data_IF_915342672484
#
_entry.id   IF_915342672484
#
_cell.length_a   1.000
_cell.length_b   1.000
_cell.length_c   1.000
_cell.angle_alpha   90.00
_cell.angle_beta   90.00
_cell.angle_gamma   90.00
#
_symmetry.space_group_name_H-M   'P 1'
#
loop_
_entity.id
_entity.type
_entity.pdbx_description
1 polymer ?
#
# COMPACT_ATOMS: atom_id res chain seq x y z
N UNK A 1 32.28 6.43 -0.65
CA UNK A 1 31.35 6.20 -1.09
C UNK A 1 31.28 8.14 -1.73
N UNK A 2 30.83 7.67 -3.63
CA UNK A 2 30.93 9.44 -4.36
C UNK A 2 29.77 10.32 -3.60
N UNK A 3 30.24 12.04 -3.50
CA UNK A 3 29.28 12.25 -2.43
C UNK A 3 27.88 12.56 -2.89
N UNK A 4 27.85 12.23 -4.78
CA UNK A 4 26.46 12.20 -5.05
C UNK A 4 25.58 11.08 -4.86
N UNK A 5 26.10 9.56 -4.52
CA UNK A 5 25.28 8.11 -4.40
C UNK A 5 24.85 8.55 -3.21
N UNK A 6 25.52 9.30 -1.97
CA UNK A 6 25.26 9.46 -0.62
C UNK A 6 24.41 10.68 -0.61
N UNK A 7 23.77 11.33 -1.75
CA UNK A 7 22.66 12.03 -1.83
C UNK A 7 21.61 11.56 -2.14
N UNK A 8 21.84 10.77 -3.39
CA UNK A 8 20.32 9.64 -3.56
C UNK A 8 19.92 9.06 -2.62
N UNK A 9 21.21 8.23 -1.74
CA UNK A 9 20.32 7.68 -0.57
C UNK A 9 19.56 8.26 0.14
N UNK A 10 20.18 9.36 0.84
CA UNK A 10 19.81 10.49 1.65
C UNK A 10 18.48 10.75 1.40
N UNK A 11 18.12 10.81 -0.14
CA UNK A 11 16.51 11.40 -0.54
C UNK A 11 15.98 10.48 -0.76
N UNK A 12 16.37 9.15 -0.89
CA UNK A 12 15.77 7.75 -0.96
C UNK A 12 14.67 7.78 0.52
N UNK A 13 16.17 7.42 1.16
CA UNK A 13 15.31 7.11 2.83
C UNK A 13 14.53 8.30 3.46
N UNK A 14 14.92 9.54 3.24
CA UNK A 14 14.00 10.87 3.66
C UNK A 14 12.32 10.39 2.85
N UNK A 15 12.05 10.08 1.73
CA UNK A 15 10.79 9.57 1.44
C UNK A 15 10.11 8.55 2.12
N UNK A 16 10.88 7.37 2.33
CA UNK A 16 10.93 6.12 2.92
C UNK A 16 10.35 6.27 4.64
N UNK A 17 11.00 7.84 5.47
CA UNK A 17 10.95 8.08 6.56
C UNK A 17 9.89 8.64 6.91
N UNK A 18 9.18 9.58 5.70
CA UNK A 18 8.07 10.01 5.39
C UNK A 18 6.79 8.91 5.20
N UNK A 19 6.78 8.41 4.76
CA UNK A 19 6.08 7.31 4.71
C UNK A 19 5.66 6.39 5.68
N UNK A 20 6.81 5.87 6.54
CA UNK A 20 7.30 5.33 8.08
C UNK A 20 6.38 6.04 8.95
N UNK A 21 6.52 7.29 8.74
CA UNK A 21 5.83 8.28 9.96
C UNK A 21 4.07 8.51 9.43
N UNK A 22 3.98 8.04 8.16
CA UNK A 22 2.74 8.23 7.58
C UNK A 22 1.99 7.15 8.41
N UNK A 23 2.57 5.97 7.64
CA UNK A 23 1.56 4.46 8.66
C UNK A 23 1.66 4.27 10.31
N UNK A 24 2.94 4.71 10.60
CA UNK A 24 3.35 4.65 12.33
C UNK A 24 1.92 5.00 12.74
N UNK A 25 1.98 6.55 12.19
CA UNK A 25 0.84 7.74 12.93
C UNK A 25 -0.67 6.74 12.66
N UNK A 26 -0.65 6.86 10.90
CA UNK A 26 -2.31 5.56 11.00
C UNK A 26 -2.56 4.82 12.12
N UNK A 27 -1.08 3.71 12.03
CA UNK A 27 -1.55 2.73 12.76
C UNK A 27 -1.56 3.10 14.68
N UNK A 28 -0.96 3.99 15.05
CA UNK A 28 -1.27 3.48 16.65
C UNK A 28 -2.15 5.16 16.96
N UNK A 29 -2.38 5.87 16.09
CA UNK A 29 -3.51 6.90 16.36
C UNK A 29 -4.95 6.81 16.03
N UNK A 30 -4.90 6.11 14.83
CA UNK A 30 -6.25 5.43 14.27
C UNK A 30 -6.54 4.61 14.44
N UNK A 31 -5.94 3.08 15.02
CA UNK A 31 -5.85 1.66 14.31
C UNK A 31 -6.62 1.12 13.18
N UNK A 32 -5.85 2.49 12.35
CA UNK A 32 -6.47 1.93 11.18
C UNK A 32 -4.91 1.01 10.11
N UNK A 33 -5.11 0.03 9.12
CA UNK A 33 -4.07 0.10 7.99
C UNK A 33 -5.03 0.57 6.68
N UNK A 34 -3.74 0.51 5.57
CA UNK A 34 -4.22 1.17 4.41
C UNK A 34 -4.87 -0.05 3.81
N UNK A 35 -4.75 -0.92 4.02
CA UNK A 35 -5.51 -1.96 3.14
C UNK A 35 -5.03 -2.09 1.96
N UNK A 36 -6.01 -2.46 0.77
CA UNK A 36 -5.75 -2.15 -0.66
C UNK A 36 -5.26 -0.91 -1.30
N UNK A 37 -5.58 0.28 -0.24
CA UNK A 37 -5.35 1.22 -0.94
C UNK A 37 -3.99 1.79 -0.53
N UNK A 38 -2.62 0.69 -0.05
CA UNK A 38 -1.28 1.16 0.11
C UNK A 38 -0.58 1.40 -1.32
N UNK A 39 -0.92 0.73 -1.99
CA UNK A 39 -0.26 1.43 -3.35
C UNK A 39 -0.55 2.51 -4.32
N UNK A 40 -1.73 3.06 -3.80
CA UNK A 40 -2.24 4.08 -4.07
C UNK A 40 -1.47 5.32 -3.32
N UNK A 41 -1.13 5.25 -2.19
CA UNK A 41 -0.44 6.10 -1.52
C UNK A 41 0.54 6.32 -2.04
N UNK A 42 1.59 5.80 -2.43
CA UNK A 42 2.42 5.81 -3.45
C UNK A 42 2.58 6.26 -4.59
N UNK A 43 1.31 5.88 -5.23
CA UNK A 43 0.78 6.48 -6.44
C UNK A 43 0.38 7.91 -6.26
N UNK A 44 0.23 8.39 -5.37
CA UNK A 44 -0.10 9.78 -4.99
C UNK A 44 0.85 10.87 -4.40
N UNK A 45 1.90 10.16 -2.91
CA UNK A 45 2.99 11.02 -2.69
C UNK A 45 4.26 10.90 -3.21
N UNK A 46 4.44 9.94 -4.57
CA UNK A 46 5.82 9.75 -5.00
C UNK A 46 5.99 11.36 -5.98
N UNK A 47 5.03 11.32 -7.04
CA UNK A 47 4.56 12.42 -7.73
C UNK A 47 5.21 13.70 -6.77
N UNK A 48 4.32 13.90 -6.13
CA UNK A 48 4.69 15.13 -5.31
C UNK A 48 6.05 15.44 -4.91
N UNK A 49 6.62 14.51 -4.31
CA UNK A 49 7.84 13.87 -4.06
C UNK A 49 8.92 14.29 -4.78
N UNK A 50 8.62 13.85 -6.22
CA UNK A 50 9.91 13.93 -7.01
C UNK A 50 10.04 14.92 -8.00
N UNK A 51 8.66 15.84 -8.11
CA UNK A 51 8.95 16.71 -8.89
C UNK A 51 8.36 18.15 -7.99
N UNK A 52 8.08 18.50 -6.63
CA UNK A 52 8.02 19.44 -5.75
C UNK A 52 8.87 19.43 -4.99
N UNK A 53 9.28 18.38 -4.35
CA UNK A 53 9.99 18.53 -2.74
C UNK A 53 11.60 18.16 -3.51
N UNK A 54 12.18 17.20 -4.04
CA UNK A 54 13.31 17.15 -4.94
C UNK A 54 14.37 17.85 -5.48
N UNK A 55 13.68 19.02 -6.08
CA UNK A 55 14.37 20.03 -6.85
C UNK A 55 14.40 21.14 -5.93
N UNK A 56 13.80 20.95 -5.07
CA UNK A 56 14.20 21.76 -3.46
C UNK A 56 14.92 21.60 -2.24
N UNK A 57 15.07 20.47 -2.53
CA UNK A 57 15.90 19.84 -1.41
C UNK A 57 17.58 20.09 -2.38
N UNK A 58 17.40 19.89 -3.54
CA UNK A 58 18.49 19.77 -4.31
C UNK A 58 19.46 21.18 -4.29
N UNK A 59 18.24 22.40 -4.33
CA UNK A 59 18.78 23.75 -4.25
C UNK A 59 18.99 24.01 -3.28
N UNK A 60 18.64 23.30 -1.94
CA UNK A 60 18.91 23.51 -0.34
C UNK A 60 20.12 22.72 -0.13
N UNK A 61 20.40 21.37 -0.85
CA UNK A 61 21.91 21.13 -0.83
C UNK A 61 23.05 21.65 -1.49
N UNK A 62 22.71 22.61 -2.25
CA UNK A 62 23.72 23.86 -2.97
C UNK A 62 24.04 24.82 -2.22
N UNK A 63 23.17 25.49 -1.45
CA UNK A 63 23.07 26.26 -0.86
C UNK A 63 23.13 26.09 0.41
N UNK A 64 24.66 25.77 0.63
CA UNK A 64 25.18 24.69 2.40
C UNK A 64 25.11 26.21 2.92
N UNK A 65 25.16 27.89 2.81
CA UNK A 65 24.74 28.42 4.03
C UNK A 65 23.39 29.44 4.35
N UNK A 66 22.48 28.74 4.38
CA UNK A 66 21.29 29.25 4.52
C UNK A 66 21.63 29.09 5.95
N UNK A 67 20.87 30.22 6.87
CA UNK A 67 20.51 29.87 8.43
C UNK A 67 19.49 28.66 8.27
N UNK A 68 19.50 27.74 9.51
CA UNK A 68 18.49 26.23 9.71
C UNK A 68 17.69 26.43 9.61
N UNK A 69 16.83 27.90 10.55
CA UNK A 69 15.97 28.20 10.69
C UNK A 69 15.50 28.56 9.33
N UNK A 70 15.79 29.10 8.13
CA UNK A 70 15.41 29.40 6.90
C UNK A 70 14.65 28.45 6.31
N UNK A 71 15.67 27.44 6.37
CA UNK A 71 15.80 26.02 5.91
C UNK A 71 14.65 24.83 6.64
N UNK A 72 14.26 25.55 7.67
CA UNK A 72 13.27 24.17 8.43
C UNK A 72 11.94 24.78 7.74
N UNK A 73 11.70 26.31 7.73
CA UNK A 73 10.83 27.07 7.40
C UNK A 73 10.28 26.67 6.10
N UNK A 74 11.36 26.99 5.05
CA UNK A 74 11.16 27.12 4.07
C UNK A 74 10.99 25.55 3.55
N UNK A 75 11.46 24.05 4.30
CA UNK A 75 10.34 22.95 4.41
C UNK A 75 9.04 22.53 4.58
N UNK A 76 8.77 23.38 5.74
CA UNK A 76 7.50 23.42 6.19
C UNK A 76 6.53 23.98 5.31
N UNK A 77 6.70 25.02 4.84
CA UNK A 77 5.98 25.41 3.57
C UNK A 77 5.90 24.06 2.55
N UNK A 78 6.83 24.20 2.31
CA UNK A 78 7.08 22.89 1.02
C UNK A 78 6.21 21.60 1.19
N UNK A 79 6.46 21.22 2.38
CA UNK A 79 5.49 19.65 2.95
C UNK A 79 3.83 20.61 3.07
N UNK A 80 3.60 21.32 3.31
CA UNK A 80 2.03 21.83 3.26
C UNK A 80 1.56 22.01 1.99
N UNK A 81 2.33 22.52 0.94
CA UNK A 81 2.29 22.65 -1.02
C UNK A 81 2.23 21.09 -1.46
N UNK A 82 3.37 20.38 -0.97
CA UNK A 82 3.11 19.19 -1.27
C UNK A 82 2.18 18.34 -0.80
N UNK A 83 1.68 18.49 0.36
CA UNK A 83 0.18 17.70 0.98
C UNK A 83 -0.35 17.89 -0.09
N UNK A 84 -0.88 19.31 -0.44
CA UNK A 84 -1.87 19.94 -1.10
C UNK A 84 -2.14 19.59 -2.54
N UNK A 85 -0.87 19.28 -2.80
CA UNK A 85 -0.67 18.87 -4.49
C UNK A 85 -1.04 17.14 -4.18
N UNK A 86 -1.07 16.70 -3.28
CA UNK A 86 -1.84 15.33 -2.98
C UNK A 86 -3.12 15.10 -2.75
N UNK A 87 -3.83 15.62 -2.60
CA UNK A 87 -5.06 16.18 -2.38
C UNK A 87 -5.49 16.01 -3.67
N UNK A 88 -5.33 16.77 -4.08
CA UNK A 88 -5.94 17.16 -5.71
C UNK A 88 -5.43 16.04 -6.90
N UNK A 89 -4.40 15.33 -6.56
CA UNK A 89 -3.78 14.17 -7.01
C UNK A 89 -5.31 13.16 -6.68
N UNK A 90 -5.85 13.18 -5.72
CA UNK A 90 -6.76 12.26 -5.11
C UNK A 90 -8.43 12.38 -5.76
N UNK A 91 -8.30 13.22 -6.42
CA UNK A 91 -9.30 13.67 -7.49
C UNK A 91 -10.55 14.65 -6.88
N UNK A 92 -9.97 15.40 -5.77
CA UNK A 92 -10.99 16.27 -4.61
C UNK A 92 -10.98 17.40 -5.32
N UNK A 93 -10.54 17.74 -6.34
CA UNK A 93 -10.84 18.97 -7.01
C UNK A 93 -10.09 20.09 -6.57
N UNK A 94 -9.68 21.09 -7.23
CA UNK A 94 -9.32 22.89 -5.85
C UNK A 94 -10.49 23.33 -5.66
N UNK A 95 -11.48 22.73 -5.44
CA UNK A 95 -12.64 23.29 -4.32
C UNK A 95 -12.85 22.56 -3.21
N UNK A 96 -11.94 21.31 -2.48
CA UNK A 96 -11.37 20.92 -1.73
C UNK A 96 -10.90 21.96 -0.45
N UNK A 97 -11.22 23.14 -0.27
CA UNK A 97 -10.55 23.86 0.41
C UNK A 97 -10.66 23.41 2.28
N UNK A 98 -11.90 22.82 2.14
CA UNK A 98 -12.49 22.22 2.98
C UNK A 98 -11.63 20.83 3.68
N UNK A 99 -11.34 20.88 2.86
CA UNK A 99 -10.51 19.29 3.20
C UNK A 99 -8.97 19.17 3.77
N UNK A 100 -8.60 21.07 3.61
CA UNK A 100 -7.34 21.68 4.17
C UNK A 100 -7.29 21.30 5.67
N UNK A 101 -8.22 21.08 6.10
CA UNK A 101 -8.74 20.36 7.51
C UNK A 101 -9.02 18.95 7.98
N UNK A 102 -8.86 18.55 7.01
CA UNK A 102 -8.90 16.85 6.80
C UNK A 102 -8.09 15.81 7.75
N UNK A 103 -8.60 15.44 8.37
CA UNK A 103 -7.14 13.78 9.19
C UNK A 103 -6.22 13.97 8.41
N UNK A 104 -6.72 13.40 6.74
CA UNK A 104 -5.84 12.74 5.69
C UNK A 104 -4.74 13.68 5.49
N UNK A 105 -5.28 15.25 5.52
CA UNK A 105 -4.54 16.04 5.31
C UNK A 105 -3.31 16.26 5.74
N UNK A 106 -3.61 16.27 7.33
CA UNK A 106 -2.81 16.32 9.15
C UNK A 106 -1.70 15.22 7.93
N UNK A 107 -1.92 13.57 7.56
CA UNK A 107 -1.47 13.03 7.68
C UNK A 107 -0.16 12.76 6.62
N UNK A 108 -0.61 13.43 5.42
CA UNK A 108 0.64 14.08 4.44
C UNK A 108 1.20 15.09 4.93
N UNK A 109 0.70 15.91 5.46
CA UNK A 109 1.24 17.19 5.77
C UNK A 109 2.97 16.20 6.95
N UNK A 110 2.08 15.35 7.67
CA UNK A 110 3.51 14.84 8.53
C UNK A 110 4.36 13.33 7.78
N UNK A 111 3.66 13.35 6.54
CA UNK A 111 4.97 12.34 5.58
C UNK A 111 5.36 12.79 5.34
N UNK A 112 5.35 14.68 4.59
CA UNK A 112 6.38 15.11 4.07
C UNK A 112 7.12 15.95 4.81
N UNK A 113 6.91 16.37 5.93
CA UNK A 113 7.45 17.10 6.79
C UNK A 113 8.48 16.21 8.00
N UNK A 114 8.04 14.60 8.13
CA UNK A 114 9.25 13.81 9.02
C UNK A 114 10.19 13.70 7.76
N UNK A 115 10.01 13.66 6.34
CA UNK A 115 10.95 13.72 4.86
C UNK A 115 11.85 14.99 4.78
N UNK A 116 11.29 15.87 5.42
CA UNK A 116 12.54 17.19 5.06
C UNK A 116 13.13 16.75 6.13
N UNK A 117 12.97 16.38 7.70
CA UNK A 117 13.64 16.08 8.74
C UNK A 117 14.84 15.15 8.37
N UNK A 118 14.49 14.36 8.35
CA UNK A 118 15.35 13.09 7.73
C UNK A 118 16.63 13.57 6.32
N UNK A 119 15.96 13.93 5.43
CA UNK A 119 17.09 14.81 4.43
C UNK A 119 17.68 15.90 5.02
N UNK A 120 17.43 16.59 5.99
CA UNK A 120 17.61 17.92 6.12
C UNK A 120 19.01 17.30 7.13
N UNK A 121 19.01 16.54 8.57
CA UNK A 121 19.53 15.74 9.40
C UNK A 121 20.56 14.88 8.15
N UNK A 122 20.42 13.84 7.50
CA UNK A 122 21.40 13.55 6.35
C UNK A 122 22.25 14.07 5.49
N UNK A 123 21.98 15.77 4.94
CA UNK A 123 22.45 16.70 4.24
C UNK A 123 23.56 16.90 5.18
N UNK A 124 23.17 17.09 6.19
CA UNK A 124 24.22 17.50 7.53
C UNK A 124 25.30 16.52 7.56
N UNK A 125 24.69 15.05 7.81
CA UNK A 125 26.05 14.41 7.24
C UNK A 125 26.64 14.34 6.29
N UNK A 126 26.28 14.31 5.13
CA UNK A 126 26.70 14.19 4.19
C UNK A 126 27.98 15.34 3.90
N UNK A 127 27.61 16.65 4.63
CA UNK A 127 28.62 17.56 4.42
C UNK A 127 29.37 17.84 5.63
N UNK A 128 29.35 17.48 6.98
CA UNK A 128 30.66 16.74 7.82
C UNK A 128 31.55 15.85 7.36
N UNK A 129 30.57 14.89 6.87
CA UNK A 129 31.81 13.50 6.57
C UNK A 129 32.03 13.03 7.40
N UNK A 130 31.25 13.10 9.25
CA UNK A 130 31.34 11.87 9.65
C UNK A 130 30.07 12.07 10.43
N UNK A 131 29.31 9.82 10.76
CA UNK A 131 28.61 9.43 10.85
C UNK A 131 27.79 8.75 9.57
N UNK A 132 28.61 8.72 8.44
CA UNK A 132 28.03 8.01 7.73
C UNK A 132 27.60 6.84 7.80
N UNK A 133 28.62 5.96 8.44
CA UNK A 133 28.10 4.44 8.52
C UNK A 133 26.90 4.60 9.76
N UNK A 134 26.51 5.41 10.61
CA UNK A 134 25.64 5.50 11.58
C UNK A 134 24.32 5.67 10.20
N UNK A 135 24.03 6.79 9.83
CA UNK A 135 22.93 7.27 8.79
C UNK A 135 22.99 6.16 8.13
N UNK A 136 24.01 5.70 7.18
CA UNK A 136 23.65 4.73 6.24
C UNK A 136 22.91 3.36 6.64
N UNK A 137 23.09 3.29 8.08
CA UNK A 137 22.38 1.90 8.87
C UNK A 137 21.12 2.12 8.88
N UNK A 138 20.89 3.22 9.92
CA UNK A 138 19.66 4.18 9.78
C UNK A 138 18.76 3.97 9.08
N UNK A 139 19.34 4.78 7.88
CA UNK A 139 18.60 4.61 6.29
C UNK A 139 17.75 3.32 5.54
N UNK A 140 18.96 1.96 5.75
CA UNK A 140 18.53 0.92 5.74
C UNK A 140 17.00 0.27 6.54
N UNK A 141 17.26 0.74 7.86
CA UNK A 141 16.14 0.25 8.08
C UNK A 141 15.43 0.96 8.37
N UNK A 142 15.20 2.51 7.87
CA UNK A 142 14.11 3.28 7.81
C UNK A 142 13.65 2.91 5.99
N UNK A 143 14.16 2.28 5.23
CA UNK A 143 14.19 2.11 4.01
C UNK A 143 12.98 0.29 4.16
N UNK A 144 13.77 -0.21 4.83
CA UNK A 144 13.45 -1.64 4.87
C UNK A 144 11.86 -2.08 5.61
N UNK A 145 12.16 -1.20 6.72
CA UNK A 145 10.25 -1.10 7.46
C UNK A 145 9.11 -0.96 6.82
N UNK A 146 8.80 0.48 6.16
CA UNK A 146 7.74 0.54 5.40
C UNK A 146 7.75 0.03 3.86
N UNK A 147 8.95 -0.63 3.31
CA UNK A 147 8.29 -1.61 2.48
C UNK A 147 8.19 -3.08 2.98
N UNK A 148 8.75 -3.58 4.07
CA UNK A 148 7.60 -4.79 4.04
C UNK A 148 6.62 -4.91 4.79
N UNK A 149 6.21 -3.54 5.59
CA UNK A 149 4.25 -3.55 6.27
C UNK A 149 3.81 -3.58 4.82
N UNK A 150 4.29 -2.51 3.49
CA UNK A 150 2.68 -2.37 2.25
C UNK A 150 3.08 -3.32 1.87
N UNK A 151 4.44 -4.37 1.59
CA UNK A 151 4.28 -5.60 0.72
C UNK A 151 3.10 -6.49 1.52
N UNK A 152 3.48 -6.37 3.09
CA UNK A 152 2.55 -7.55 4.09
C UNK A 152 0.88 -6.97 4.12
N UNK A 153 0.56 -5.22 3.76
CA UNK A 153 -0.40 -5.12 3.64
C UNK A 153 -1.30 -5.91 2.29
N UNK A 154 -0.07 -5.09 1.11
CA UNK A 154 -0.68 -5.38 -0.06
C UNK A 154 -1.13 -7.30 -0.35
N UNK A 155 -0.45 -7.71 0.55
CA UNK A 155 -0.68 -9.33 0.43
C UNK A 155 -1.47 -10.20 0.92
N UNK A 156 -2.07 -9.07 2.34
CA UNK A 156 -3.30 -9.27 3.39
C UNK A 156 -4.80 -9.27 2.52
N UNK A 157 -4.16 -8.29 1.69
CA UNK A 157 -5.63 -7.57 1.27
C UNK A 157 -6.03 -8.25 -0.14
N UNK A 158 -4.95 -9.06 -1.10
CA UNK A 158 -4.96 -9.32 -2.28
C UNK A 158 -6.51 -9.98 -2.56
N UNK A 159 -7.41 -9.79 -3.20
CA UNK A 159 -8.51 -10.95 -3.45
C UNK A 159 -8.43 -12.28 -3.76
N UNK A 160 -9.20 -12.88 -3.39
CA UNK A 160 -9.34 -14.69 -3.50
C UNK A 160 -9.52 -14.27 -5.45
N UNK A 161 -9.29 -15.43 -5.70
CA UNK A 161 -9.55 -15.70 -7.11
C UNK A 161 -10.30 -16.58 -7.52
N UNK A 162 -11.69 -16.34 -8.31
CA UNK A 162 -12.12 -17.95 -8.43
C UNK A 162 -12.32 -17.81 -9.94
N UNK A 163 -11.47 -19.05 -9.69
CA UNK A 163 -11.60 -19.25 -11.52
C UNK A 163 -12.91 -20.27 -11.95
N UNK A 164 -13.34 -20.00 -12.32
CA UNK A 164 -14.82 -20.36 -12.97
C UNK A 164 -14.92 -21.29 -14.09
N UNK A 165 -15.22 -22.34 -15.16
CA UNK A 165 -14.87 -22.93 -16.01
C UNK A 165 -15.93 -22.00 -17.04
N UNK A 166 -15.70 -21.92 -18.06
CA UNK A 166 -16.27 -21.00 -18.99
C UNK A 166 -17.63 -21.83 -19.38
N UNK A 167 -17.64 -22.90 -19.29
CA UNK A 167 -18.87 -23.68 -19.65
C UNK A 167 -19.62 -24.43 -18.55
N UNK A 168 -19.34 -23.62 -17.27
CA UNK A 168 -19.91 -23.34 -15.93
C UNK A 168 -21.26 -22.20 -16.11
N UNK A 169 -22.62 -23.18 -15.70
CA UNK A 169 -23.73 -21.99 -15.62
C UNK A 169 -24.35 -22.76 -14.14
N UNK A 170 -24.66 -21.86 -13.56
CA UNK A 170 -25.68 -22.50 -12.33
C UNK A 170 -24.90 -21.42 -11.25
N UNK A 171 -25.72 -22.34 -9.80
CA UNK A 171 -24.94 -22.05 -8.32
C UNK A 171 -23.54 -22.77 -8.01
N UNK A 172 -22.76 -21.61 -7.82
CA UNK A 172 -21.63 -21.96 -7.26
C UNK A 172 -21.66 -22.17 -5.58
N UNK A 173 -21.21 -23.26 -4.69
CA UNK A 173 -21.31 -23.67 -3.52
C UNK A 173 -20.19 -23.68 -2.70
N UNK A 174 -19.50 -23.02 -1.72
CA UNK A 174 -17.92 -23.10 -1.86
C UNK A 174 -18.22 -23.46 0.03
N UNK A 175 -17.38 -24.30 0.53
CA UNK A 175 -17.40 -24.93 2.03
C UNK A 175 -16.04 -24.39 2.52
N UNK A 176 -16.03 -23.91 3.40
CA UNK A 176 -14.92 -23.13 3.97
C UNK A 176 -14.76 -23.77 5.37
N UNK A 177 -13.76 -24.49 5.84
CA UNK A 177 -13.01 -24.30 7.19
C UNK A 177 -13.22 -26.18 7.41
N UNK A 178 -13.86 -26.56 5.86
CA UNK A 178 -14.01 -28.23 5.74
C UNK A 178 -12.66 -29.00 6.27
N UNK A 179 -12.54 -29.03 7.82
CA UNK A 179 -10.99 -30.27 7.63
C UNK A 179 -10.77 -31.29 7.62
N UNK A 180 -11.57 -31.88 6.27
CA UNK A 180 -11.27 -33.33 5.71
C UNK A 180 -10.55 -33.02 3.85
N UNK A 181 -10.72 -31.51 4.11
CA UNK A 181 -10.42 -30.97 2.71
C UNK A 181 -8.91 -30.12 2.63
N UNK A 182 -8.54 -30.08 1.53
CA UNK A 182 -7.24 -29.42 1.58
C UNK A 182 -7.15 -27.99 1.66
N UNK A 183 -6.06 -26.63 1.77
CA UNK A 183 -6.42 -25.41 2.53
C UNK A 183 -6.12 -25.06 0.39
N UNK A 184 -6.80 -24.06 0.86
CA UNK A 184 -6.81 -22.83 -0.44
C UNK A 184 -5.44 -22.92 -0.87
N UNK A 185 -5.37 -23.48 -2.42
CA UNK A 185 -4.33 -23.31 -3.05
C UNK A 185 -3.30 -21.59 -3.64
N UNK A 186 -1.92 -21.67 -3.28
CA UNK A 186 -1.47 -20.75 -3.73
C UNK A 186 -0.87 -20.29 -5.07
N UNK A 187 -0.99 -19.09 -6.48
CA UNK A 187 -0.57 -19.16 -7.27
C UNK A 187 0.15 -17.80 -7.62
N UNK A 188 0.92 -17.67 -7.62
CA UNK A 188 1.66 -16.37 -7.97
C UNK A 188 0.93 -15.20 -6.57
N UNK A 189 1.34 -15.45 -5.62
CA UNK A 189 0.79 -14.94 -4.23
C UNK A 189 -0.43 -14.87 -4.16
N UNK A 190 -1.65 -15.41 -5.16
CA UNK A 190 -3.00 -15.10 -4.69
C UNK A 190 -3.70 -16.82 -4.46
N UNK A 191 -4.56 -16.40 -3.26
CA UNK A 191 -5.24 -17.72 -3.23
C UNK A 191 -6.28 -18.29 -4.68
N UNK A 192 -5.89 -19.31 -4.70
CA UNK A 192 -7.03 -19.53 -6.07
C UNK A 192 -7.89 -20.33 -5.66
N UNK A 193 -9.09 -20.55 -5.90
CA UNK A 193 -10.17 -21.26 -6.00
C UNK A 193 -10.43 -21.55 -6.94
N UNK A 194 -10.50 -23.41 -7.43
CA UNK A 194 -10.86 -23.38 -8.92
C UNK A 194 -11.94 -24.15 -8.40
N UNK A 195 -13.05 -23.63 -9.21
CA UNK A 195 -14.38 -24.40 -9.02
C UNK A 195 -14.18 -25.38 -10.32
N UNK A 196 -14.84 -26.36 -9.88
CA UNK A 196 -15.57 -27.71 -10.66
C UNK A 196 -16.36 -27.71 -11.27
N UNK A 197 -16.58 -28.06 -12.37
CA UNK A 197 -17.94 -28.43 -13.43
C UNK A 197 -19.34 -28.66 -12.84
N UNK A 198 -19.36 -29.05 -11.39
CA UNK A 198 -19.85 -29.76 -10.55
C UNK A 198 -20.27 -28.41 -9.73
N UNK A 199 -20.00 -27.52 -9.57
CA UNK A 199 -20.06 -25.86 -8.93
C UNK A 199 -19.67 -25.88 -7.39
N UNK A 200 -19.35 -27.27 -7.26
CA UNK A 200 -18.74 -27.13 -5.41
C UNK A 200 -16.74 -27.22 -5.36
N UNK A 201 -17.23 -26.21 -4.42
CA UNK A 201 -15.54 -26.24 -4.26
C UNK A 201 -15.43 -26.49 -2.33
N UNK A 202 -14.48 -27.18 -1.27
CA UNK A 202 -14.13 -27.58 -0.33
C UNK A 202 -13.30 -27.33 -0.12
N UNK A 203 -12.67 -26.26 1.45
CA UNK A 203 -11.51 -26.32 1.66
C UNK A 203 -11.83 -25.89 3.27
N UNK A 204 -9.89 -26.80 3.88
CA UNK A 204 -9.80 -26.30 5.19
C UNK A 204 -9.69 -24.94 5.57
N UNK A 205 -9.30 -23.99 5.00
CA UNK A 205 -8.67 -22.67 4.95
C UNK A 205 -10.47 -22.13 5.23
N UNK A 206 -10.17 -20.88 6.35
CA UNK A 206 -11.24 -20.23 7.10
C UNK A 206 -11.80 -19.57 5.96
N UNK A 207 -13.13 -18.94 5.79
CA UNK A 207 -13.22 -17.68 4.83
C UNK A 207 -12.38 -16.24 4.78
N UNK A 208 -11.89 -16.45 3.57
CA UNK A 208 -11.25 -14.70 3.62
C UNK A 208 -12.29 -13.68 3.67
N UNK A 209 -11.89 -12.57 4.43
CA UNK A 209 -12.44 -11.29 4.93
C UNK A 209 -12.47 -10.52 3.84
N UNK A 210 -11.57 -10.88 2.24
CA UNK A 210 -11.12 -9.69 1.48
C UNK A 210 -11.72 -10.23 0.39
N UNK A 211 -11.86 -8.97 -0.84
CA UNK A 211 -12.18 -8.66 -1.79
C UNK A 211 -12.59 -10.67 -2.79
N UNK A 212 -13.37 -10.85 -3.39
CA UNK A 212 -13.44 -12.18 -4.49
C UNK A 212 -13.16 -11.29 -5.99
N UNK A 213 -12.44 -12.05 -6.68
CA UNK A 213 -11.94 -12.09 -7.72
C UNK A 213 -12.81 -13.11 -8.90
N UNK A 214 -14.32 -12.56 -9.51
CA UNK A 214 -14.34 -13.64 -10.32
C UNK A 214 -13.89 -14.01 -11.47
N UNK A 215 -13.27 -14.68 -12.37
CA UNK A 215 -12.76 -15.14 -13.79
C UNK A 215 -13.03 -16.48 -14.01
N UNK A 216 -13.25 -16.27 -15.50
CA UNK A 216 -13.50 -17.07 -16.42
C UNK A 216 -12.29 -17.85 -16.81
N UNK A 217 -12.59 -19.49 -17.02
CA UNK A 217 -11.12 -20.33 -17.11
C UNK A 217 -11.55 -20.89 -18.49
N UNK A 218 -10.58 -21.06 -19.36
CA UNK A 218 -11.08 -22.16 -20.45
C UNK A 218 -10.65 -23.75 -19.67
N UNK A 219 -10.59 -24.50 -20.79
CA UNK A 219 -10.77 -26.09 -20.83
C UNK A 219 -9.11 -26.29 -20.27
N UNK A 220 -8.36 -25.52 -20.45
CA UNK A 220 -6.87 -25.67 -20.34
C UNK A 220 -6.50 -25.05 -18.80
N UNK A 221 -6.99 -23.97 -18.22
CA UNK A 221 -7.07 -23.27 -16.98
C UNK A 221 -6.62 -21.88 -17.01
N UNK A 222 -6.88 -21.55 -18.35
CA UNK A 222 -6.08 -20.31 -19.09
C UNK A 222 -7.23 -19.09 -18.69
N UNK A 223 -6.96 -17.94 -18.00
CA UNK A 223 -7.58 -16.81 -17.89
C UNK A 223 -8.44 -16.31 -18.95
N UNK A 224 -9.45 -16.36 -19.19
CA UNK A 224 -10.46 -15.98 -20.41
C UNK A 224 -11.02 -14.10 -20.13
N UNK A 225 -11.68 -14.13 -19.04
CA UNK A 225 -12.33 -13.11 -18.62
C UNK A 225 -12.76 -13.07 -17.41
N UNK A 226 -12.48 -11.50 -17.08
CA UNK A 226 -13.34 -11.48 -15.76
C UNK A 226 -15.00 -10.47 -15.52
N UNK A 227 -15.42 -11.80 -15.26
CA UNK A 227 -16.78 -11.66 -14.36
C UNK A 227 -17.48 -11.11 -13.61
N UNK A 228 -18.04 -10.13 -13.49
CA UNK A 228 -18.41 -9.35 -12.08
C UNK A 228 -20.00 -9.92 -11.81
N UNK A 229 -20.01 -10.89 -10.38
CA UNK A 229 -20.85 -11.78 -9.77
C UNK A 229 -21.91 -10.68 -8.62
N UNK A 230 -22.89 -10.82 -8.56
CA UNK A 230 -23.78 -10.13 -7.85
C UNK A 230 -24.36 -11.12 -6.90
N UNK A 231 -25.00 -10.66 -5.41
CA UNK A 231 -25.40 -11.50 -4.58
C UNK A 231 -24.84 -12.54 -3.98
N UNK A 232 -23.68 -12.95 -4.01
CA UNK A 232 -23.16 -13.75 -2.71
C UNK A 232 -23.96 -14.07 -1.32
N UNK A 233 -24.33 -15.03 -1.21
CA UNK A 233 -24.96 -15.28 -0.10
C UNK A 233 -24.22 -15.97 0.75
N UNK A 234 -24.38 -15.95 2.27
CA UNK A 234 -23.26 -16.54 3.20
C UNK A 234 -24.34 -17.14 3.82
N UNK A 235 -23.89 -18.28 4.75
CA UNK A 235 -24.73 -18.89 5.21
C UNK A 235 -23.95 -20.16 6.50
N UNK A 236 -24.19 -20.65 7.63
CA UNK A 236 -23.37 -21.19 8.37
C UNK A 236 -23.72 -22.80 8.04
N UNK A 237 -22.44 -23.61 7.91
CA UNK A 237 -22.81 -25.32 7.86
C UNK A 237 -23.29 -25.93 8.66
N UNK A 238 -23.82 -26.99 8.90
CA UNK A 238 -24.20 -28.28 9.53
C UNK A 238 -23.15 -28.65 10.71
N UNK A 239 -22.01 -28.22 10.49
CA UNK A 239 -20.89 -28.49 11.21
C UNK A 239 -20.26 -27.21 11.96
N UNK A 240 -20.06 -27.25 12.89
CA UNK A 240 -19.39 -25.89 14.08
C UNK A 240 -18.12 -25.49 13.34
N UNK A 241 -18.09 -24.35 12.30
CA UNK A 241 -16.92 -23.67 12.08
C UNK A 241 -17.04 -23.76 10.69
N UNK A 242 -17.81 -24.82 10.15
CA UNK A 242 -18.35 -24.86 8.74
C UNK A 242 -18.88 -23.60 7.95
N UNK A 243 -18.38 -23.03 7.34
CA UNK A 243 -19.04 -21.26 6.20
C UNK A 243 -19.30 -21.49 4.86
N UNK A 244 -20.71 -21.38 4.12
CA UNK A 244 -20.72 -21.88 3.05
C UNK A 244 -21.38 -20.37 2.30
N UNK A 245 -20.47 -20.40 1.31
CA UNK A 245 -20.87 -19.16 0.45
C UNK A 245 -21.59 -19.73 -0.86
N UNK A 246 -22.14 -19.03 -1.15
CA UNK A 246 -23.06 -19.35 -2.62
C UNK A 246 -23.68 -18.10 -3.66
N UNK A 247 -23.18 -18.56 -4.78
CA UNK A 247 -23.38 -17.74 -5.45
C UNK A 247 -23.84 -17.98 -6.77
N UNK A 248 -24.85 -17.24 -8.07
CA UNK A 248 -25.01 -17.59 -9.49
C UNK A 248 -24.47 -17.05 -10.42
N UNK A 249 -23.82 -17.96 -11.02
CA UNK A 249 -22.76 -17.74 -12.69
C UNK A 249 -24.16 -17.67 -13.44
N UNK A 250 -24.21 -16.66 -13.90
CA UNK A 250 -25.03 -16.32 -15.48
C UNK A 250 -24.67 -17.09 -16.74
#
# INVERSE_FOLDING_TARGET
MKQKLFYVLVAIASYFAGVLAYLGYLALVYDQSLGSDSSKLIGWTLPSYLFLILPFYTLMFRWRKSAILLRTTLLIVLSIIAAASVTVMMGLGIWGLQDLFSPEFGLFILLFASSAIVFSVGSLVAIKEKGYLIFFLASLIIIYLPINMLVSEVEKNRPVIHHIPQSFHGTVVIHFGDSSSPPISKKKGYEVINISENGIYKTSSPRPVRGIKHVLVDKLGNEVKEISISGETMKYGSDPGVTISEYAVP
#
